data_IF_836508299308
#
_entry.id   IF_836508299308
#
_cell.length_a   1.000
_cell.length_b   1.000
_cell.length_c   1.000
_cell.angle_alpha   90.00
_cell.angle_beta   90.00
_cell.angle_gamma   90.00
#
_symmetry.space_group_name_H-M   'P 1'
#
loop_
_entity.id
_entity.type
_entity.pdbx_description
1 polymer ?
#
# COMPACT_ATOMS: atom_id res chain seq x y z
N UNK A 1 48.84 61.49 -53.91
CA UNK A 1 47.45 60.61 -53.88
C UNK A 1 47.67 58.85 -53.24
N UNK A 2 47.61 58.56 -52.24
CA UNK A 2 48.18 57.26 -51.93
C UNK A 2 46.65 56.56 -51.41
N UNK A 3 46.66 55.70 -52.22
CA UNK A 3 45.91 54.67 -52.28
C UNK A 3 46.13 53.96 -50.77
N UNK A 4 45.31 53.15 -49.86
CA UNK A 4 45.38 52.71 -49.06
C UNK A 4 45.72 50.68 -49.08
N UNK A 5 46.67 50.61 -48.96
CA UNK A 5 47.27 49.18 -48.74
C UNK A 5 45.58 47.80 -48.52
N UNK A 6 44.73 47.33 -48.97
CA UNK A 6 44.15 45.86 -48.77
C UNK A 6 44.88 45.16 -47.94
N UNK A 7 45.21 45.26 -47.01
CA UNK A 7 45.35 44.07 -46.12
C UNK A 7 44.65 43.17 -46.14
N UNK A 8 44.74 42.02 -46.87
CA UNK A 8 44.36 40.74 -47.04
C UNK A 8 44.63 40.09 -45.36
N UNK A 9 43.53 39.54 -44.70
CA UNK A 9 43.69 38.97 -43.28
C UNK A 9 43.75 37.82 -43.89
N UNK A 10 45.10 36.91 -43.51
CA UNK A 10 45.06 35.75 -43.62
C UNK A 10 44.06 34.58 -43.46
N UNK A 11 43.45 33.56 -44.46
CA UNK A 11 42.29 32.81 -43.96
C UNK A 11 42.67 32.10 -42.81
N UNK A 12 44.02 31.69 -42.51
CA UNK A 12 44.47 31.03 -41.64
C UNK A 12 44.41 31.79 -40.05
N UNK A 13 44.39 32.95 -39.86
CA UNK A 13 44.55 33.92 -38.78
C UNK A 13 43.14 33.65 -38.30
N UNK A 14 41.66 34.06 -39.00
CA UNK A 14 40.53 33.75 -38.99
C UNK A 14 39.74 32.70 -38.38
N UNK A 15 40.15 31.29 -39.03
CA UNK A 15 40.16 29.74 -38.36
C UNK A 15 40.58 29.88 -37.10
N UNK A 16 42.04 30.26 -37.01
CA UNK A 16 42.35 29.71 -35.51
C UNK A 16 41.78 30.74 -34.39
N UNK A 17 41.33 32.12 -34.83
CA UNK A 17 40.56 32.93 -33.88
C UNK A 17 38.94 32.15 -33.52
N UNK A 18 38.45 31.57 -34.25
CA UNK A 18 37.39 30.92 -34.19
C UNK A 18 37.61 29.56 -33.71
N UNK A 19 38.07 28.59 -33.76
CA UNK A 19 38.75 27.56 -32.69
C UNK A 19 39.12 28.03 -31.24
N UNK A 20 39.73 28.94 -31.02
CA UNK A 20 40.25 29.61 -29.95
C UNK A 20 38.85 30.08 -29.18
N UNK A 21 37.97 30.94 -29.82
CA UNK A 21 36.93 31.17 -29.27
C UNK A 21 35.82 30.16 -28.78
N UNK A 22 35.61 29.17 -29.67
CA UNK A 22 35.18 27.69 -29.40
C UNK A 22 35.65 27.07 -28.10
N UNK A 23 37.11 26.86 -28.05
CA UNK A 23 37.86 26.62 -26.60
C UNK A 23 37.09 27.66 -25.55
N UNK A 24 37.61 28.69 -26.11
CA UNK A 24 37.45 29.43 -24.82
C UNK A 24 36.12 29.36 -24.01
N UNK A 25 34.70 29.56 -25.10
CA UNK A 25 33.27 29.41 -24.81
C UNK A 25 33.14 27.86 -24.01
N UNK A 26 33.50 27.01 -24.62
CA UNK A 26 33.73 25.63 -24.04
C UNK A 26 34.54 25.67 -22.38
N UNK A 27 35.09 26.35 -22.06
CA UNK A 27 35.68 26.44 -20.97
C UNK A 27 35.33 27.14 -19.77
N UNK A 28 34.60 28.31 -20.61
CA UNK A 28 32.58 28.97 -20.28
C UNK A 28 31.98 27.85 -19.46
N UNK A 29 31.28 27.26 -20.44
CA UNK A 29 30.67 26.27 -19.85
C UNK A 29 30.91 25.14 -18.77
N UNK A 30 32.10 24.50 -19.00
CA UNK A 30 32.74 23.80 -17.96
C UNK A 30 32.94 24.68 -16.65
N UNK A 31 33.23 26.07 -16.73
CA UNK A 31 33.27 26.32 -14.96
C UNK A 31 32.03 26.83 -14.61
N UNK A 32 30.93 27.19 -15.57
CA UNK A 32 29.21 27.24 -15.23
C UNK A 32 29.04 25.51 -14.48
N UNK A 33 29.48 24.88 -15.44
CA UNK A 33 28.67 23.25 -14.73
C UNK A 33 29.32 23.05 -13.78
N UNK A 34 30.49 23.03 -13.34
CA UNK A 34 31.41 22.32 -12.19
C UNK A 34 30.88 22.99 -10.52
N UNK A 35 30.25 24.30 -10.38
CA UNK A 35 29.87 23.97 -9.08
C UNK A 35 28.44 23.68 -9.21
N UNK A 36 27.48 23.40 -10.05
CA UNK A 36 26.11 22.49 -10.15
C UNK A 36 26.30 21.04 -9.65
N UNK A 37 27.61 20.90 -10.77
CA UNK A 37 27.76 19.42 -10.24
C UNK A 37 28.35 19.05 -8.59
N UNK A 38 29.04 20.12 -8.14
CA UNK A 38 29.00 19.76 -6.61
C UNK A 38 28.22 20.05 -5.77
N UNK A 39 27.02 20.75 -6.05
CA UNK A 39 26.08 21.36 -5.41
C UNK A 39 25.02 19.64 -5.65
N UNK A 40 25.09 19.21 -6.87
CA UNK A 40 24.32 17.95 -7.04
C UNK A 40 24.77 17.19 -6.01
N UNK A 41 26.32 17.07 -6.06
CA UNK A 41 26.89 15.63 -5.15
C UNK A 41 25.89 15.96 -4.15
N UNK A 42 26.36 17.18 -2.98
CA UNK A 42 26.00 17.56 -1.50
C UNK A 42 24.50 17.59 -2.03
N UNK A 43 23.77 17.66 -2.79
CA UNK A 43 22.27 17.20 -2.35
C UNK A 43 21.90 15.53 -2.15
N UNK A 44 22.67 15.11 -3.04
CA UNK A 44 22.43 13.44 -3.12
C UNK A 44 22.86 12.45 -1.82
N UNK A 45 24.15 13.42 -1.42
CA UNK A 45 24.89 13.08 -0.28
C UNK A 45 24.32 13.09 0.98
N UNK A 46 23.12 14.10 1.11
CA UNK A 46 22.51 14.58 1.92
C UNK A 46 21.20 13.93 2.20
N UNK A 47 20.27 13.58 0.93
CA UNK A 47 19.20 12.73 0.46
C UNK A 47 19.92 11.43 0.85
N UNK A 48 20.80 10.60 -0.03
CA UNK A 48 21.00 9.44 1.09
C UNK A 48 21.11 9.30 2.30
N UNK A 49 21.79 10.54 3.00
CA UNK A 49 21.78 10.26 4.74
C UNK A 49 20.93 10.51 5.44
N UNK A 50 19.55 11.11 4.56
CA UNK A 50 18.66 11.21 5.44
C UNK A 50 17.24 10.06 5.55
N UNK A 51 17.68 9.36 4.16
CA UNK A 51 17.04 8.01 3.74
C UNK A 51 17.93 6.96 4.61
N UNK A 52 18.81 6.84 4.90
CA UNK A 52 19.61 5.99 6.03
C UNK A 52 18.87 6.15 7.80
N UNK A 53 18.94 7.48 7.87
CA UNK A 53 18.20 7.61 9.13
C UNK A 53 16.73 7.34 9.00
N UNK A 54 16.14 7.39 8.21
CA UNK A 54 14.74 7.19 8.45
C UNK A 54 14.55 5.94 7.50
N UNK A 55 15.39 5.08 7.41
CA UNK A 55 15.09 3.67 7.24
C UNK A 55 15.46 3.19 8.47
N UNK A 56 16.58 3.62 8.81
CA UNK A 56 17.04 2.88 10.97
C UNK A 56 15.79 3.37 11.82
N UNK A 57 15.11 4.86 11.93
CA UNK A 57 14.24 5.10 12.33
C UNK A 57 12.67 4.18 12.18
N UNK A 58 12.35 3.59 11.05
CA UNK A 58 11.68 2.82 10.70
C UNK A 58 11.79 1.12 11.15
N UNK A 59 12.78 0.77 11.30
CA UNK A 59 13.01 -0.46 11.57
C UNK A 59 13.18 -0.56 13.54
N UNK A 60 13.37 0.57 13.94
CA UNK A 60 13.06 0.60 15.52
C UNK A 60 11.96 0.57 16.16
N UNK A 61 10.73 1.48 15.07
CA UNK A 61 9.29 1.57 15.05
C UNK A 61 9.04 0.08 14.87
N UNK A 62 9.37 -0.60 14.01
CA UNK A 62 8.55 -2.13 13.30
C UNK A 62 9.15 -2.99 14.75
N UNK A 63 10.32 -2.84 14.71
CA UNK A 63 10.87 -3.43 15.82
C UNK A 63 9.89 -3.55 17.94
N UNK A 64 9.70 -2.03 17.93
CA UNK A 64 9.04 -1.77 19.19
C UNK A 64 7.40 -2.33 18.85
N UNK A 65 6.86 -2.44 17.59
CA UNK A 65 5.47 -2.92 17.37
C UNK A 65 5.20 -4.45 17.40
N UNK A 66 6.20 -4.73 17.11
CA UNK A 66 6.57 -6.31 17.28
C UNK A 66 6.41 -7.00 17.97
N UNK A 67 7.50 -6.31 18.98
CA UNK A 67 7.18 -6.46 19.84
C UNK A 67 6.29 -5.88 21.62
N UNK A 68 5.36 -5.00 20.74
CA UNK A 68 4.02 -5.37 21.50
C UNK A 68 3.00 -5.99 20.79
N UNK A 69 2.96 -6.34 19.85
CA UNK A 69 2.12 -7.47 19.35
C UNK A 69 2.67 -8.84 20.15
N UNK A 70 3.52 -8.87 20.24
CA UNK A 70 3.74 -10.56 20.70
C UNK A 70 3.68 -10.50 22.75
N UNK A 71 3.62 -9.39 23.10
CA UNK A 71 3.09 -9.26 24.58
C UNK A 71 1.58 -8.90 25.02
N UNK A 72 0.56 -8.50 23.77
CA UNK A 72 -0.22 -8.51 23.49
C UNK A 72 -1.25 -9.88 23.46
N UNK A 73 -0.45 -10.58 22.61
CA UNK A 73 -0.31 -11.73 22.18
C UNK A 73 -0.26 -12.93 23.46
N UNK A 74 0.36 -13.01 23.99
CA UNK A 74 1.08 -13.44 25.27
C UNK A 74 0.10 -13.22 26.39
N UNK A 75 -0.54 -12.28 26.66
CA UNK A 75 -1.61 -11.95 27.41
C UNK A 75 -3.24 -12.34 27.09
N UNK A 76 -3.35 -12.24 25.58
CA UNK A 76 -4.79 -12.73 25.31
C UNK A 76 -4.55 -14.20 25.54
N UNK A 77 -3.59 -15.07 25.07
CA UNK A 77 -3.59 -16.61 25.19
C UNK A 77 -3.49 -17.05 26.82
N UNK A 78 -3.07 -16.15 27.49
CA UNK A 78 -3.48 -16.17 29.16
C UNK A 78 -4.90 -15.88 29.66
N UNK A 79 -5.57 -14.85 29.36
CA UNK A 79 -6.95 -14.52 29.87
C UNK A 79 -7.42 -15.93 28.61
N UNK A 80 -7.50 -16.19 27.34
CA UNK A 80 -8.13 -17.30 27.02
C UNK A 80 -8.13 -18.81 27.79
N UNK A 81 -6.52 -19.08 28.45
CA UNK A 81 -6.71 -20.38 28.99
C UNK A 81 -7.61 -20.18 30.63
N UNK A 82 -7.55 -18.78 31.33
CA UNK A 82 -8.26 -18.36 32.30
C UNK A 82 -9.64 -18.37 32.01
N UNK A 83 -10.01 -18.46 30.79
CA UNK A 83 -11.59 -18.68 30.99
C UNK A 83 -11.62 -19.95 30.07
N UNK A 84 -10.77 -20.52 29.78
CA UNK A 84 -11.81 -22.00 29.65
C UNK A 84 -11.17 -22.59 30.72
N UNK A 85 -10.20 -23.07 31.99
CA UNK A 85 -10.37 -23.18 33.27
C UNK A 85 -11.46 -22.87 33.87
N UNK A 86 -12.18 -21.86 33.88
CA UNK A 86 -13.32 -20.70 34.92
C UNK A 86 -14.94 -21.62 33.93
N UNK A 87 -14.64 -22.21 32.94
CA UNK A 87 -16.12 -22.62 31.88
C UNK A 87 -15.92 -24.26 31.65
N UNK A 88 -14.88 -25.09 32.47
CA UNK A 88 -14.42 -26.27 33.01
C UNK A 88 -15.27 -26.85 33.71
N UNK A 89 -15.60 -25.74 34.64
CA UNK A 89 -16.63 -26.28 36.13
C UNK A 89 -17.46 -26.91 35.82
N UNK A 90 -18.02 -28.25 36.09
CA UNK A 90 -19.45 -29.18 36.14
C UNK A 90 -20.03 -28.45 36.60
N UNK A 91 -20.99 -28.08 35.82
CA UNK A 91 -22.40 -27.62 36.44
C UNK A 91 -22.83 -29.38 37.07
N UNK A 92 -23.60 -28.96 38.38
CA UNK A 92 -24.29 -29.73 39.05
C UNK A 92 -25.26 -30.47 38.17
N UNK A 93 -25.21 -31.92 38.14
CA UNK A 93 -25.96 -32.86 37.75
C UNK A 93 -27.38 -32.99 37.72
N UNK A 94 -27.53 -32.41 36.27
CA UNK A 94 -29.33 -32.52 35.94
C UNK A 94 -28.94 -34.19 35.69
N UNK A 95 -30.36 -34.75 35.40
CA UNK A 95 -30.86 -35.54 35.49
C UNK A 95 -30.39 -35.94 34.08
N UNK A 96 -30.56 -37.95 33.53
CA UNK A 96 -30.06 -37.40 32.56
C UNK A 96 -31.29 -38.15 31.48
N UNK A 97 -31.33 -36.65 29.94
CA UNK A 97 -33.09 -37.51 29.26
C UNK A 97 -31.81 -38.22 28.22
N UNK A 98 -32.26 -39.52 28.14
CA UNK A 98 -31.80 -40.17 27.60
C UNK A 98 -32.51 -39.87 26.03
N UNK A 99 -31.06 -39.76 25.03
CA UNK A 99 -31.54 -39.61 23.34
C UNK A 99 -29.97 -39.77 22.72
N UNK A 100 -30.05 -41.41 22.79
CA UNK A 100 -29.48 -41.42 21.40
C UNK A 100 -28.08 -40.62 21.02
N UNK A 101 -27.21 -41.17 20.97
CA UNK A 101 -25.65 -40.82 20.04
C UNK A 101 -26.49 -41.65 18.72
N UNK A 102 -25.89 -40.81 17.83
CA UNK A 102 -25.97 -40.87 16.35
C UNK A 102 -24.81 -40.10 16.17
N UNK A 103 -23.67 -40.65 15.89
CA UNK A 103 -22.80 -40.68 14.76
C UNK A 103 -23.20 -39.74 13.82
N UNK A 104 -23.26 -38.18 14.07
CA UNK A 104 -23.48 -37.37 13.00
C UNK A 104 -22.21 -37.04 12.25
N UNK A 105 -21.52 -36.89 11.28
CA UNK A 105 -20.95 -36.22 10.62
C UNK A 105 -21.83 -35.02 10.67
N UNK A 106 -21.28 -33.67 11.11
CA UNK A 106 -21.55 -32.57 11.64
C UNK A 106 -22.02 -31.88 10.27
N UNK A 107 -23.25 -32.26 9.43
CA UNK A 107 -23.76 -31.34 8.49
C UNK A 107 -23.52 -29.70 8.62
N UNK A 108 -22.53 -28.99 8.62
CA UNK A 108 -22.54 -27.75 8.57
C UNK A 108 -23.91 -27.03 8.61
N UNK A 109 -24.55 -26.27 9.81
CA UNK A 109 -25.51 -25.21 9.87
C UNK A 109 -25.63 -24.63 8.33
N UNK A 110 -26.55 -24.40 7.92
CA UNK A 110 -26.59 -23.58 6.89
C UNK A 110 -26.28 -22.31 6.51
N UNK A 111 -26.05 -21.36 7.82
CA UNK A 111 -25.26 -20.17 7.95
C UNK A 111 -24.18 -20.45 7.86
N UNK A 112 -23.07 -21.30 8.84
CA UNK A 112 -21.80 -22.24 8.36
C UNK A 112 -21.22 -22.23 6.79
N UNK A 113 -22.30 -22.73 6.41
CA UNK A 113 -21.88 -22.98 4.97
C UNK A 113 -22.00 -21.66 4.06
N UNK A 114 -22.69 -20.91 4.67
CA UNK A 114 -22.89 -19.24 4.12
C UNK A 114 -21.45 -18.35 4.97
N UNK A 115 -21.54 -18.42 6.05
CA UNK A 115 -19.98 -17.97 6.34
C UNK A 115 -19.15 -18.13 5.69
N UNK A 116 -18.79 -19.68 5.08
CA UNK A 116 -17.71 -19.88 4.13
C UNK A 116 -17.77 -19.44 3.12
N UNK A 117 -18.69 -19.01 2.07
CA UNK A 117 -18.67 -18.87 0.83
C UNK A 117 -18.50 -16.63 0.84
N UNK A 118 -18.82 -16.66 2.07
CA UNK A 118 -19.39 -15.24 2.13
C UNK A 118 -17.57 -14.40 2.45
N UNK A 119 -17.20 -13.52 1.43
CA UNK A 119 -15.76 -12.78 1.68
C UNK A 119 -16.56 -11.24 2.02
N UNK A 120 -15.51 -10.88 3.46
CA UNK A 120 -15.47 -9.21 3.94
C UNK A 120 -14.52 -8.64 2.99
N UNK A 121 -14.47 -7.84 2.43
CA UNK A 121 -13.60 -6.39 1.63
C UNK A 121 -13.62 -5.21 2.52
N UNK A 122 -12.37 -4.56 3.09
CA UNK A 122 -12.54 -3.37 3.77
C UNK A 122 -12.07 -2.27 2.61
N UNK A 123 -11.87 -0.99 2.94
CA UNK A 123 -11.09 0.22 2.08
C UNK A 123 -12.09 0.31 0.62
N UNK A 124 -13.11 -0.17 0.56
CA UNK A 124 -13.93 0.30 -0.70
C UNK A 124 -14.49 1.24 -0.27
N UNK A 125 -14.77 2.47 -1.25
CA UNK A 125 -15.02 3.87 -1.10
C UNK A 125 -16.42 3.85 -0.90
N UNK A 126 -17.48 4.76 0.06
CA UNK A 126 -19.01 4.73 0.44
C UNK A 126 -19.17 5.61 -0.93
N UNK A 127 -20.00 5.14 -1.73
CA UNK A 127 -21.00 5.77 -2.35
C UNK A 127 -21.41 6.95 -2.21
N UNK A 128 -21.47 8.30 -3.25
CA UNK A 128 -21.94 9.45 -2.95
C UNK A 128 -23.33 9.89 -3.32
N UNK A 129 -23.72 8.35 -4.30
CA UNK A 129 -25.28 8.66 -4.31
C UNK A 129 -25.99 8.77 -3.23
N UNK A 130 -27.51 9.18 -3.24
CA UNK A 130 -28.09 9.11 -2.64
C UNK A 130 -29.47 7.83 -2.96
N UNK A 131 -29.64 7.74 -4.06
CA UNK A 131 -30.61 6.44 -4.42
C UNK A 131 -29.61 5.42 -3.85
N UNK A 132 -30.65 4.20 -2.95
CA UNK A 132 -30.05 2.97 -2.75
C UNK A 132 -29.53 1.77 -4.19
N UNK A 133 -30.24 1.81 -5.21
CA UNK A 133 -29.76 1.12 -6.19
C UNK A 133 -28.79 1.46 -6.68
N UNK A 134 -28.80 2.84 -7.24
CA UNK A 134 -27.51 3.46 -7.84
C UNK A 134 -26.29 2.63 -6.82
N UNK A 135 -26.69 2.98 -5.57
CA UNK A 135 -25.23 2.80 -3.97
C UNK A 135 -25.05 1.50 -4.37
N UNK A 136 -26.07 0.45 -4.52
CA UNK A 136 -25.68 -0.99 -4.73
C UNK A 136 -24.60 -1.10 -5.86
N UNK A 137 -25.29 -0.93 -6.96
CA UNK A 137 -24.43 -0.98 -8.33
C UNK A 137 -23.28 -0.02 -8.34
N UNK A 138 -22.48 0.96 -7.88
CA UNK A 138 -21.80 1.58 -7.43
C UNK A 138 -21.04 0.58 -6.55
N UNK A 139 -21.31 -0.25 -5.72
CA UNK A 139 -20.88 -1.23 -4.36
C UNK A 139 -20.09 -2.17 -5.69
N UNK A 140 -21.33 -2.69 -6.67
CA UNK A 140 -20.49 -4.02 -7.32
C UNK A 140 -19.56 -3.63 -8.77
N UNK A 141 -20.25 -2.37 -8.61
CA UNK A 141 -18.95 -1.81 -10.17
C UNK A 141 -17.49 -1.87 -9.51
N UNK A 142 -17.47 -1.66 -8.02
CA UNK A 142 -16.25 -1.59 -7.38
C UNK A 142 -15.85 -2.82 -6.94
N UNK A 143 -16.33 -3.67 -6.70
CA UNK A 143 -16.40 -5.09 -6.21
C UNK A 143 -15.54 -6.27 -7.94
N UNK A 144 -16.01 -5.62 -8.74
CA UNK A 144 -15.74 -6.13 -10.12
C UNK A 144 -14.36 -5.61 -10.68
N UNK A 145 -13.94 -4.29 -10.79
CA UNK A 145 -12.90 -3.53 -11.15
C UNK A 145 -11.56 -4.58 -10.02
N UNK A 146 -12.05 -4.21 -9.02
CA UNK A 146 -11.55 -5.20 -7.55
C UNK A 146 -10.47 -6.30 -8.33
N UNK A 147 -11.48 -7.63 -8.62
CA UNK A 147 -11.52 -8.96 -8.67
C UNK A 147 -10.95 -9.14 -10.29
N UNK A 148 -11.04 -7.44 -11.42
CA UNK A 148 -10.68 -7.55 -12.57
C UNK A 148 -8.96 -7.31 -12.89
N UNK A 149 -8.64 -6.64 -11.74
CA UNK A 149 -7.12 -5.92 -11.12
C UNK A 149 -6.69 -6.78 -10.29
N UNK A 150 -7.21 -8.49 -9.99
CA UNK A 150 -6.54 -9.62 -9.59
C UNK A 150 -6.12 -10.48 -10.22
N UNK A 151 -6.95 -10.36 -11.65
CA UNK A 151 -7.01 -11.35 -12.69
C UNK A 151 -8.17 -12.43 -11.92
N UNK A 152 -9.03 -12.22 -11.16
CA UNK A 152 -9.66 -13.42 -10.24
C UNK A 152 -10.92 -13.50 -10.94
N UNK A 153 -11.26 -14.66 -11.11
CA UNK A 153 -12.62 -15.09 -11.91
C UNK A 153 -13.75 -14.98 -10.89
N UNK A 154 -14.25 -14.23 -10.36
CA UNK A 154 -15.59 -14.17 -9.44
C UNK A 154 -16.82 -13.27 -9.97
N UNK A 155 -17.98 -14.89 -9.64
CA UNK A 155 -18.96 -14.27 -10.18
C UNK A 155 -19.80 -13.80 -8.56
N UNK A 156 -20.01 -12.55 -8.50
CA UNK A 156 -20.79 -11.84 -7.22
C UNK A 156 -22.58 -11.82 -7.49
N UNK A 157 -22.47 -12.93 -6.82
CA UNK A 157 -24.16 -13.33 -6.36
C UNK A 157 -25.59 -12.10 -5.72
N UNK A 158 -24.63 -11.93 -4.43
CA UNK A 158 -25.36 -10.97 -3.11
C UNK A 158 -24.41 -10.10 -2.65
N UNK A 159 -24.18 -8.94 -2.15
CA UNK A 159 -23.53 -8.12 -1.53
C UNK A 159 -23.95 -7.00 -0.99
N UNK A 160 -23.38 -6.69 -0.02
CA UNK A 160 -24.11 -5.70 1.08
C UNK A 160 -22.83 -5.21 2.14
N UNK A 161 -22.94 -4.19 2.30
CA UNK A 161 -22.35 -3.13 3.49
C UNK A 161 -22.64 -3.57 4.69
N UNK A 162 -21.60 -3.34 5.64
CA UNK A 162 -21.79 -4.31 7.32
C UNK A 162 -22.08 -2.47 8.06
N UNK A 163 -21.77 -2.89 9.36
CA UNK A 163 -22.13 -1.57 9.82
C UNK A 163 -20.90 -1.11 9.64
N UNK A 164 -21.15 0.37 10.15
CA UNK A 164 -19.70 0.91 10.63
C UNK A 164 -18.89 0.94 11.56
N UNK A 165 -17.68 0.87 11.85
CA UNK A 165 -16.60 0.40 12.61
C UNK A 165 -15.99 1.74 12.33
N UNK A 166 -16.28 2.51 13.34
CA UNK A 166 -15.18 3.82 13.55
C UNK A 166 -15.89 5.08 12.19
N UNK A 167 -14.62 5.52 11.78
CA UNK A 167 -14.99 6.25 10.86
C UNK A 167 -14.35 6.28 9.45
N UNK A 168 -14.06 4.82 9.07
CA UNK A 168 -13.48 4.07 8.78
C UNK A 168 -14.78 3.69 6.99
N UNK A 169 -14.88 3.59 6.25
CA UNK A 169 -15.80 3.03 5.09
C UNK A 169 -16.52 1.80 5.36
N UNK A 170 -17.95 1.16 5.49
CA UNK A 170 -18.49 0.20 5.63
C UNK A 170 -17.92 -0.79 4.51
N UNK A 171 -17.82 -1.93 5.75
CA UNK A 171 -17.01 -3.28 5.05
C UNK A 171 -18.12 -3.30 4.13
N UNK A 172 -17.83 -4.12 3.10
CA UNK A 172 -18.61 -4.78 1.55
C UNK A 172 -18.79 -6.39 2.53
N UNK A 173 -19.70 -7.11 3.02
CA UNK A 173 -19.78 -8.79 2.66
C UNK A 173 -20.72 -8.86 1.03
N UNK A 174 -19.79 -9.86 0.31
CA UNK A 174 -20.30 -10.57 -0.99
C UNK A 174 -20.15 -11.94 -0.61
N UNK A 175 -21.07 -12.77 -1.22
CA UNK A 175 -21.11 -14.35 -1.55
C UNK A 175 -21.05 -14.62 -2.94
N UNK A 176 -19.90 -15.03 -3.39
CA UNK A 176 -19.17 -16.49 -4.80
C UNK A 176 -20.35 -17.21 -5.00
N UNK A 177 -20.86 -17.56 -5.74
CA UNK A 177 -21.79 -18.85 -6.87
C UNK A 177 -20.45 -19.70 -6.56
#
# INVERSE_FOLDING_TARGET
MGTPSKHTSSPILNDGLKLLMTKAEKATTIAQCRPLLIELIKTIGTMEHNNQQNIIQLQQQSSQLQQQILNQNTELLAKIDTLLYTTQRPAPSSPPSQSQSQNQTQALSSDEKERLRSVVIYGIEESTNTTPSLKTQDDNDQLTQLFDGLNAEVSIDKHYRMGKIGDLPRPINFSSK
#
